data_IF_862466644931
#
_entry.id   IF_862466644931
#
_cell.length_a   1.000
_cell.length_b   1.000
_cell.length_c   1.000
_cell.angle_alpha   90.00
_cell.angle_beta   90.00
_cell.angle_gamma   90.00
#
_symmetry.space_group_name_H-M   'P 1'
#
loop_
_entity.id
_entity.type
_entity.pdbx_description
1 polymer ?
#
# COMPACT_ATOMS: atom_id res chain seq x y z
N UNK A 1 4.87 -12.15 -3.74
CA UNK A 1 4.03 -12.63 -5.05
C UNK A 1 5.18 -12.36 -6.32
N UNK A 2 5.18 -13.64 -7.10
CA UNK A 2 6.01 -13.68 -8.27
C UNK A 2 4.89 -14.70 -8.97
N UNK A 3 5.51 -14.54 -10.41
CA UNK A 3 4.99 -15.13 -11.93
C UNK A 3 5.92 -15.12 -12.84
N UNK A 4 4.95 -15.82 -13.86
CA UNK A 4 6.04 -16.42 -14.65
C UNK A 4 6.46 -15.52 -15.93
N UNK A 5 6.82 -15.02 -16.81
CA UNK A 5 6.76 -14.04 -17.54
C UNK A 5 7.65 -15.14 -18.92
N UNK A 6 7.53 -14.42 -20.20
CA UNK A 6 7.72 -15.17 -21.15
C UNK A 6 9.08 -14.51 -21.57
N UNK A 7 10.12 -15.00 -22.01
CA UNK A 7 11.57 -13.76 -22.37
C UNK A 7 11.76 -14.18 -23.39
N UNK A 8 12.55 -13.44 -24.50
CA UNK A 8 13.68 -14.06 -25.49
C UNK A 8 15.18 -13.99 -24.68
N UNK A 9 15.96 -15.09 -24.64
CA UNK A 9 17.60 -15.09 -23.95
C UNK A 9 18.00 -14.77 -25.69
N UNK A 10 19.34 -13.59 -25.86
CA UNK A 10 20.23 -13.32 -26.67
C UNK A 10 21.94 -13.64 -26.24
N UNK A 11 22.18 -14.91 -27.30
CA UNK A 11 23.19 -15.03 -27.09
C UNK A 11 23.90 -14.87 -28.13
N UNK A 12 25.01 -14.44 -28.90
CA UNK A 12 25.47 -13.79 -29.54
C UNK A 12 24.39 -13.72 -30.23
N UNK A 13 24.47 -14.58 -32.27
CA UNK A 13 23.35 -14.95 -33.25
C UNK A 13 22.56 -15.49 -32.57
N UNK A 14 22.13 -16.04 -31.53
CA UNK A 14 21.16 -17.47 -31.43
C UNK A 14 20.18 -16.33 -30.18
N UNK A 15 18.92 -17.08 -30.13
CA UNK A 15 17.89 -16.08 -29.74
C UNK A 15 16.94 -17.74 -29.20
N UNK A 16 16.89 -18.22 -28.11
CA UNK A 16 15.93 -18.74 -26.93
C UNK A 16 15.27 -18.20 -26.32
N UNK A 17 14.15 -18.56 -27.01
CA UNK A 17 12.75 -18.41 -25.76
C UNK A 17 12.72 -19.53 -24.15
N UNK A 18 12.22 -18.87 -23.46
CA UNK A 18 12.26 -18.99 -22.20
C UNK A 18 11.15 -18.54 -21.34
N UNK A 19 10.61 -18.92 -20.67
CA UNK A 19 9.89 -18.61 -18.86
C UNK A 19 11.13 -18.08 -17.99
N UNK A 20 11.60 -16.69 -17.56
CA UNK A 20 11.50 -16.04 -15.83
C UNK A 20 10.94 -15.63 -15.11
N UNK A 21 10.95 -15.98 -14.02
CA UNK A 21 10.16 -15.37 -12.69
C UNK A 21 10.25 -14.11 -11.92
N UNK A 22 9.57 -12.87 -11.98
CA UNK A 22 9.22 -12.04 -11.88
C UNK A 22 8.48 -11.55 -10.90
N UNK A 23 9.05 -10.51 -9.80
CA UNK A 23 8.25 -10.29 -8.80
C UNK A 23 7.41 -9.39 -9.41
N UNK A 24 6.09 -9.23 -8.98
CA UNK A 24 4.97 -8.39 -9.10
C UNK A 24 4.95 -7.14 -7.87
N UNK A 25 5.02 -6.17 -8.79
CA UNK A 25 4.74 -4.83 -7.75
C UNK A 25 2.91 -3.85 -8.58
N UNK A 26 2.41 -3.65 -7.22
CA UNK A 26 1.32 -3.36 -7.24
C UNK A 26 1.10 -2.04 -5.88
N UNK A 27 0.31 -0.95 -6.41
CA UNK A 27 -0.02 -0.22 -5.51
C UNK A 27 -1.11 -0.78 -4.09
N UNK A 28 -0.79 0.04 -3.32
CA UNK A 28 -2.06 -0.65 -1.79
C UNK A 28 -1.80 1.07 -1.42
N UNK A 29 -3.08 0.96 -1.14
CA UNK A 29 -3.81 2.55 -0.56
C UNK A 29 -4.07 1.74 1.06
N UNK A 30 -3.01 2.76 1.36
CA UNK A 30 -3.35 2.63 3.41
C UNK A 30 -4.38 3.92 3.84
N UNK A 31 -5.30 3.47 4.90
CA UNK A 31 -6.25 4.41 5.47
C UNK A 31 -6.17 4.12 6.91
N UNK A 32 -6.24 5.34 7.79
CA UNK A 32 -6.03 4.78 9.25
C UNK A 32 -7.53 5.42 9.67
N UNK A 33 -8.44 4.65 10.43
CA UNK A 33 -9.87 4.63 11.07
C UNK A 33 -9.64 4.95 12.52
N UNK A 34 -9.83 5.98 13.26
CA UNK A 34 -9.44 6.40 14.53
C UNK A 34 -10.87 7.33 14.91
N UNK A 35 -10.67 7.66 16.50
CA UNK A 35 -11.74 8.04 17.13
C UNK A 35 -10.75 10.01 17.53
N UNK A 36 -11.86 10.67 16.57
CA UNK A 36 -11.70 12.52 17.35
C UNK A 36 -12.85 12.58 17.55
N UNK A 37 -12.79 13.53 19.13
CA UNK A 37 -14.04 14.08 19.51
C UNK A 37 -15.19 13.31 19.75
N UNK A 38 -14.97 11.99 19.92
CA UNK A 38 -15.87 10.43 20.09
C UNK A 38 -16.60 10.51 18.66
N UNK A 39 -16.36 10.67 17.77
CA UNK A 39 -16.37 10.58 16.37
C UNK A 39 -15.28 9.60 15.56
N UNK A 40 -15.79 8.56 14.61
CA UNK A 40 -15.17 7.63 13.98
C UNK A 40 -14.72 8.98 12.79
N UNK A 41 -13.71 8.51 12.45
CA UNK A 41 -12.49 9.35 11.17
C UNK A 41 -12.05 8.40 10.44
N UNK A 42 -11.96 8.10 9.33
CA UNK A 42 -11.08 7.67 8.13
C UNK A 42 -10.34 8.55 7.37
N UNK A 43 -9.25 8.64 7.42
CA UNK A 43 -7.92 8.86 6.45
C UNK A 43 -6.90 8.35 5.74
N UNK A 44 -7.30 8.68 4.20
CA UNK A 44 -6.00 7.79 3.50
C UNK A 44 -4.98 8.69 4.02
N UNK A 45 -3.75 7.22 4.51
CA UNK A 45 -2.69 7.90 5.19
C UNK A 45 -1.82 7.51 3.78
N UNK A 46 -1.41 7.00 3.36
CA UNK A 46 -0.29 6.60 2.21
C UNK A 46 -0.77 5.60 0.83
N UNK A 47 -0.13 6.06 -0.24
CA UNK A 47 -0.13 5.12 -1.50
C UNK A 47 1.13 4.54 -1.45
N UNK A 48 1.79 3.13 -1.25
CA UNK A 48 2.64 2.64 -1.74
C UNK A 48 2.95 1.50 -2.36
N UNK A 49 3.82 1.24 -3.93
CA UNK A 49 4.22 0.16 -4.25
C UNK A 49 4.73 -0.91 -3.42
N UNK A 50 4.17 -1.96 -3.48
CA UNK A 50 3.94 -3.37 -3.44
C UNK A 50 4.42 -4.50 -3.46
N UNK A 51 5.35 -5.20 -3.22
CA UNK A 51 4.71 -7.11 -3.96
C UNK A 51 3.71 -7.89 -2.99
N UNK A 52 2.77 -8.04 -3.85
CA UNK A 52 1.98 -8.65 -2.44
C UNK A 52 2.18 -9.33 -1.91
N UNK A 53 1.31 -9.85 -0.37
CA UNK A 53 1.30 -10.86 0.34
C UNK A 53 0.86 -10.67 1.63
N UNK A 54 1.72 -9.70 2.19
CA UNK A 54 1.99 -9.35 3.63
C UNK A 54 1.57 -7.65 3.80
N UNK A 55 0.34 -7.27 3.17
CA UNK A 55 -0.01 -5.97 3.61
C UNK A 55 -0.42 -5.32 4.85
N UNK A 56 -0.74 -6.58 5.89
CA UNK A 56 -1.32 -6.06 6.87
C UNK A 56 0.13 -5.99 7.75
N UNK A 57 1.37 -6.71 7.66
CA UNK A 57 2.54 -6.46 8.41
C UNK A 57 2.77 -4.85 8.02
N UNK A 58 2.88 -4.70 6.34
CA UNK A 58 3.30 -4.01 5.87
C UNK A 58 2.53 -2.62 6.73
N UNK A 59 1.25 -2.43 6.66
CA UNK A 59 0.42 -0.99 7.18
C UNK A 59 0.89 -0.94 8.65
N UNK A 60 1.16 -2.06 9.54
CA UNK A 60 1.46 -2.02 10.86
C UNK A 60 2.72 -1.52 11.24
N UNK A 61 4.00 -2.01 10.44
CA UNK A 61 5.22 -1.65 10.73
C UNK A 61 5.45 -0.41 9.46
N UNK A 62 4.50 0.04 8.94
CA UNK A 62 4.40 1.62 8.70
C UNK A 62 3.58 3.24 9.92
N UNK A 63 2.84 2.10 10.43
CA UNK A 63 2.55 3.23 11.43
C UNK A 63 3.34 3.41 12.65
N UNK A 64 4.33 2.26 12.74
CA UNK A 64 4.90 2.06 14.01
C UNK A 64 6.45 2.92 13.57
N UNK A 65 7.19 2.82 12.53
CA UNK A 65 7.95 3.91 11.74
C UNK A 65 7.53 5.00 11.77
N UNK A 66 6.23 5.44 11.34
CA UNK A 66 5.74 7.09 10.95
C UNK A 66 5.57 7.23 12.90
N UNK A 67 5.68 6.54 13.71
CA UNK A 67 5.03 6.79 15.28
C UNK A 67 3.42 7.28 15.61
N UNK A 68 3.42 6.54 14.44
CA UNK A 68 1.44 6.78 14.52
C UNK A 68 1.13 5.70 16.27
N UNK A 69 1.58 5.01 16.12
CA UNK A 69 1.41 3.84 16.95
C UNK A 69 2.80 3.69 18.06
N UNK A 70 2.74 3.09 19.13
CA UNK A 70 4.14 2.53 19.80
C UNK A 70 4.18 1.41 20.20
N UNK A 71 2.67 0.73 20.54
CA UNK A 71 2.97 -0.77 19.88
C UNK A 71 1.57 -1.14 19.52
N UNK A 72 1.92 -2.33 19.06
CA UNK A 72 1.11 -3.13 17.92
C UNK A 72 -0.52 -2.89 18.78
N UNK A 73 -0.61 -3.05 20.20
CA UNK A 73 -1.92 -3.29 20.88
C UNK A 73 -2.60 -2.15 20.90
N UNK A 74 -2.33 -0.86 20.14
CA UNK A 74 -3.08 0.00 19.70
C UNK A 74 -3.56 -0.23 18.58
N UNK A 75 -3.56 -1.13 17.49
CA UNK A 75 -4.06 -1.28 16.35
C UNK A 75 -5.69 -2.69 16.87
N UNK A 76 -6.46 -1.98 16.95
CA UNK A 76 -7.86 -2.60 16.84
C UNK A 76 -8.16 -3.84 15.84
N UNK A 77 -7.78 -3.13 14.70
CA UNK A 77 -8.48 -4.20 13.37
C UNK A 77 -7.35 -3.90 12.38
N UNK A 78 -7.49 -4.66 11.14
CA UNK A 78 -6.92 -4.48 10.05
C UNK A 78 -7.67 -5.08 8.97
N UNK A 79 -8.20 -4.78 8.16
CA UNK A 79 -8.93 -5.62 7.01
C UNK A 79 -8.56 -4.48 5.60
N UNK A 80 -9.05 -5.82 4.67
CA UNK A 80 -8.68 -5.44 3.05
C UNK A 80 -10.40 -4.83 2.45
N UNK A 81 -10.01 -3.88 1.86
CA UNK A 81 -10.85 -2.97 1.75
C UNK A 81 -11.08 -2.78 -0.22
N UNK A 82 -12.47 -2.43 -0.28
CA UNK A 82 -12.15 -2.05 -2.55
C UNK A 82 -12.67 -3.59 -2.71
N UNK A 83 -12.92 -3.45 -4.25
CA UNK A 83 -13.40 -4.47 -4.99
C UNK A 83 -11.84 -4.84 -5.34
N UNK A 84 -11.78 -6.10 -5.78
CA UNK A 84 -10.41 -7.18 -6.45
C UNK A 84 -10.41 -6.21 -7.98
N UNK A 85 -9.30 -6.13 -8.27
CA UNK A 85 -8.65 -4.68 -9.37
C UNK A 85 -7.66 -5.25 -9.87
N UNK A 86 -6.78 -5.19 -11.24
CA UNK A 86 -6.02 -5.39 -11.90
C UNK A 86 -5.81 -7.45 -12.10
N UNK A 87 -4.88 -7.08 -12.94
CA UNK A 87 -4.50 -8.38 -13.68
C UNK A 87 -4.43 -9.90 -12.54
N UNK A 88 -4.02 -9.26 -11.67
CA UNK A 88 -4.00 -10.44 -10.29
C UNK A 88 -4.86 -10.49 -9.31
N UNK A 89 -6.29 -9.85 -9.54
CA UNK A 89 -7.68 -9.86 -8.91
C UNK A 89 -7.24 -9.88 -7.74
N UNK A 90 -6.57 -8.50 -6.93
CA UNK A 90 -6.02 -8.15 -5.74
C UNK A 90 -6.58 -7.10 -5.14
N UNK A 91 -7.44 -6.75 -3.86
CA UNK A 91 -7.50 -5.92 -3.22
C UNK A 91 -6.36 -4.78 -2.97
N UNK A 92 -6.23 -3.67 -3.45
CA UNK A 92 -5.28 -2.81 -3.59
C UNK A 92 -5.51 -1.49 -2.26
N UNK A 93 -6.67 -2.13 -1.45
CA UNK A 93 -7.24 -1.11 -0.21
C UNK A 93 -7.15 -1.91 0.98
N UNK A 94 -6.28 -0.91 2.11
CA UNK A 94 -6.03 -1.57 3.05
C UNK A 94 -6.80 -0.59 4.52
N UNK A 95 -7.57 -1.18 5.16
CA UNK A 95 -7.88 0.25 6.14
C UNK A 95 -7.69 -0.58 8.14
N UNK A 96 -6.83 0.34 8.46
CA UNK A 96 -6.02 -0.04 9.90
C UNK A 96 -7.01 0.79 11.25
N UNK A 97 -7.91 0.19 12.03
CA UNK A 97 -8.42 0.59 12.74
C UNK A 97 -6.94 0.98 14.13
N UNK A 98 -6.95 1.85 14.68
CA UNK A 98 -6.71 2.40 16.10
C UNK A 98 -7.28 2.73 17.23
N UNK A 99 -6.84 2.33 18.61
CA UNK A 99 -7.55 2.52 19.91
C UNK A 99 -7.32 3.95 20.85
N UNK A 100 -6.06 4.22 19.96
CA UNK A 100 -5.29 5.72 20.67
C UNK A 100 -4.66 6.44 19.55
N UNK A 101 -5.34 7.62 19.66
CA UNK A 101 -5.04 8.88 18.79
C UNK A 101 -4.54 9.89 19.67
N UNK A 102 -3.02 9.95 20.77
CA UNK A 102 -2.41 10.70 21.77
C UNK A 102 -1.27 11.14 19.98
N UNK A 103 -0.67 10.37 19.70
CA UNK A 103 -0.20 10.79 18.72
C UNK A 103 -0.32 11.26 17.27
N UNK A 104 -1.32 11.47 17.22
CA UNK A 104 -1.93 11.74 15.90
C UNK A 104 -1.92 13.24 15.45
N UNK A 105 -1.07 13.56 14.34
CA UNK A 105 -0.82 14.93 13.86
C UNK A 105 -1.65 14.34 12.31
N UNK A 106 -2.86 15.02 12.19
CA UNK A 106 -3.43 14.66 11.19
C UNK A 106 -2.85 15.69 10.25
N UNK A 107 -2.45 16.89 10.74
CA UNK A 107 -2.16 17.35 9.27
C UNK A 107 -1.00 17.23 8.87
N UNK A 108 0.13 16.70 9.82
CA UNK A 108 1.26 16.20 9.26
C UNK A 108 1.36 14.42 8.26
N UNK A 109 0.15 14.24 9.01
CA UNK A 109 0.17 12.76 7.87
C UNK A 109 -0.50 13.21 6.27
N UNK A 110 -1.39 13.38 6.33
CA UNK A 110 -1.52 14.00 4.97
C UNK A 110 -0.38 15.04 4.19
N UNK A 111 0.29 15.25 4.76
CA UNK A 111 1.45 16.09 4.17
C UNK A 111 2.83 15.23 3.92
N UNK A 112 3.29 14.91 4.86
CA UNK A 112 4.38 13.43 5.07
C UNK A 112 4.35 12.71 3.86
N UNK A 113 2.82 12.23 3.55
CA UNK A 113 2.37 11.05 3.47
C UNK A 113 2.51 11.08 1.58
N UNK A 114 2.59 11.98 0.99
CA UNK A 114 2.77 12.74 -0.51
C UNK A 114 3.97 11.86 -1.07
N UNK A 115 4.44 10.46 -1.51
CA UNK A 115 5.14 9.99 -2.33
C UNK A 115 5.39 10.97 -3.16
N UNK A 116 6.34 11.18 -3.92
CA UNK A 116 7.09 11.67 -5.14
C UNK A 116 7.57 10.34 -5.96
N UNK A 117 6.83 10.16 -6.67
CA UNK A 117 7.88 8.71 -7.32
C UNK A 117 7.98 9.54 -8.78
N UNK A 118 8.42 9.12 -9.79
CA UNK A 118 9.08 9.52 -11.19
C UNK A 118 7.85 8.58 -12.13
N UNK A 119 6.49 7.94 -11.37
CA UNK A 119 5.98 7.48 -12.16
C UNK A 119 4.46 8.24 -12.31
N UNK A 120 4.35 9.30 -11.05
CA UNK A 120 3.26 10.12 -10.86
C UNK A 120 2.08 9.50 -9.82
N UNK A 121 2.42 8.47 -9.24
CA UNK A 121 1.22 8.03 -8.78
C UNK A 121 1.48 8.23 -7.07
N UNK A 122 2.32 7.85 -6.57
CA UNK A 122 2.68 8.20 -5.21
C UNK A 122 2.20 9.30 -4.71
N UNK A 123 1.87 10.78 -5.15
CA UNK A 123 1.43 12.00 -4.95
C UNK A 123 -0.11 12.19 -5.10
N UNK A 124 -1.22 11.47 -5.82
CA UNK A 124 -2.20 11.11 -5.61
C UNK A 124 -3.00 10.78 -4.40
N UNK A 125 -3.98 11.16 -3.75
CA UNK A 125 -5.09 11.27 -2.35
C UNK A 125 -5.90 9.88 -2.44
N UNK A 126 -6.08 9.57 -3.62
CA UNK A 126 -6.86 8.20 -3.57
C UNK A 126 -6.44 7.05 -4.97
N UNK A 127 -6.44 5.77 -4.83
CA UNK A 127 -6.64 5.09 -6.31
C UNK A 127 -7.37 5.73 -7.40
N UNK A 128 -8.39 5.93 -6.55
CA UNK A 128 -9.93 6.43 -7.43
C UNK A 128 -9.80 7.62 -7.97
N UNK A 129 -8.31 8.44 -7.97
CA UNK A 129 -7.97 9.60 -8.49
C UNK A 129 -6.92 8.88 -9.57
N UNK A 130 -6.73 8.13 -9.78
CA UNK A 130 -5.75 7.43 -10.97
C UNK A 130 -6.38 6.80 -12.13
N UNK A 131 -7.22 7.60 -13.20
CA UNK A 131 -7.20 7.35 -14.30
C UNK A 131 -6.27 7.19 -15.05
N UNK A 132 -6.42 5.80 -16.19
CA UNK A 132 -5.31 5.84 -16.89
C UNK A 132 -6.42 5.61 -18.17
#
# INVERSE_FOLDING_TARGET
MDIKYSITKLKGSKKEETEDRISVEEPLEMSLKFKKGGKWNIENISITMRTPGNDEDLISGFLYNERIIENINEIEKVEKKGETVGDYNLQNKIEVTINNTKNLDIGKIKRNFITNSSCGVCGKTSLDSIEV
#
